data_IF_623550766508
#
_entry.id   IF_623550766508
#
_cell.length_a   1.000
_cell.length_b   1.000
_cell.length_c   1.000
_cell.angle_alpha   90.00
_cell.angle_beta   90.00
_cell.angle_gamma   90.00
#
_symmetry.space_group_name_H-M   'P 1'
#
loop_
_entity.id
_entity.type
_entity.pdbx_description
1 polymer ?
#
# COMPACT_ATOMS: atom_id res chain seq x y z
N UNK A 1 -70.15 -4.98 -21.27
CA UNK A 1 -69.72 -6.24 -21.62
C UNK A 1 -69.02 -6.85 -21.97
N UNK A 2 -69.44 -6.61 -23.73
CA UNK A 2 -68.75 -6.89 -24.91
C UNK A 2 -67.49 -6.34 -25.41
N UNK A 3 -67.72 -5.08 -24.72
CA UNK A 3 -66.47 -4.11 -25.12
C UNK A 3 -65.14 -4.80 -24.23
N UNK A 4 -65.30 -5.51 -23.17
CA UNK A 4 -64.30 -6.37 -22.15
C UNK A 4 -63.86 -7.23 -23.00
N UNK A 5 -64.77 -8.30 -23.59
CA UNK A 5 -64.41 -9.58 -24.61
C UNK A 5 -63.65 -8.79 -25.72
N UNK A 6 -64.13 -7.52 -26.65
CA UNK A 6 -63.30 -7.44 -27.51
C UNK A 6 -61.91 -7.21 -27.40
N UNK A 7 -61.89 -6.69 -26.07
CA UNK A 7 -60.20 -5.80 -25.51
C UNK A 7 -59.39 -7.23 -25.66
N UNK A 8 -59.83 -8.60 -24.59
CA UNK A 8 -59.56 -9.22 -24.05
C UNK A 8 -59.42 -9.93 -25.63
N UNK A 9 -60.07 -10.25 -26.63
CA UNK A 9 -59.92 -11.02 -27.69
C UNK A 9 -58.68 -10.77 -28.51
N UNK A 10 -58.65 -9.00 -28.53
CA UNK A 10 -57.46 -8.16 -29.43
C UNK A 10 -56.31 -8.63 -28.44
N UNK A 11 -55.69 -9.09 -27.40
CA UNK A 11 -54.84 -9.00 -26.71
C UNK A 11 -53.58 -9.67 -27.17
N UNK A 12 -52.10 -9.24 -26.93
CA UNK A 12 -51.06 -10.09 -27.65
C UNK A 12 -51.15 -11.99 -26.94
N UNK A 13 -51.39 -11.69 -25.90
CA UNK A 13 -51.46 -12.87 -24.85
C UNK A 13 -52.50 -13.78 -25.57
N UNK A 14 -52.03 -15.17 -26.06
CA UNK A 14 -52.42 -16.26 -26.99
C UNK A 14 -53.66 -16.36 -25.99
N UNK A 15 -52.87 -17.00 -24.63
CA UNK A 15 -54.04 -17.70 -23.87
C UNK A 15 -55.38 -16.51 -23.20
N UNK A 16 -54.91 -15.36 -23.38
CA UNK A 16 -56.61 -14.27 -22.87
C UNK A 16 -57.33 -14.20 -24.33
N UNK A 17 -56.31 -14.32 -25.26
CA UNK A 17 -57.59 -14.25 -26.34
C UNK A 17 -58.41 -15.78 -26.82
N UNK A 18 -57.62 -16.28 -26.89
CA UNK A 18 -58.89 -17.67 -26.43
C UNK A 18 -59.70 -17.99 -25.61
N UNK A 19 -59.34 -17.33 -24.56
CA UNK A 19 -60.58 -17.52 -23.22
C UNK A 19 -61.78 -16.72 -24.02
N UNK A 20 -61.57 -15.54 -24.53
CA UNK A 20 -62.07 -14.84 -25.08
C UNK A 20 -63.26 -15.25 -26.15
N UNK A 21 -62.38 -16.17 -27.16
CA UNK A 21 -62.99 -17.03 -28.55
C UNK A 21 -64.17 -18.05 -28.24
N UNK A 22 -63.49 -19.01 -26.63
CA UNK A 22 -63.77 -19.93 -26.41
C UNK A 22 -65.75 -20.21 -26.34
N UNK A 23 -66.36 -20.59 -26.69
CA UNK A 23 -67.48 -20.96 -26.66
C UNK A 23 -68.12 -21.80 -25.06
N UNK A 24 -67.38 -23.55 -24.39
CA UNK A 24 -67.84 -23.52 -23.72
C UNK A 24 -66.84 -23.38 -22.41
N UNK A 25 -68.13 -23.82 -21.27
CA UNK A 25 -66.87 -23.28 -19.99
C UNK A 25 -66.04 -24.39 -19.85
N UNK A 26 -66.29 -25.86 -20.05
CA UNK A 26 -64.30 -26.38 -20.28
C UNK A 26 -63.30 -25.87 -20.84
N UNK A 27 -63.75 -25.70 -22.08
CA UNK A 27 -62.52 -24.65 -23.15
C UNK A 27 -61.86 -23.48 -22.15
N UNK A 28 -62.67 -22.85 -21.52
CA UNK A 28 -62.57 -21.46 -20.79
C UNK A 28 -61.50 -21.76 -19.53
N UNK A 29 -61.76 -22.80 -18.82
CA UNK A 29 -61.08 -23.23 -17.72
C UNK A 29 -59.94 -23.63 -18.42
N UNK A 30 -59.38 -24.63 -19.48
CA UNK A 30 -58.71 -24.82 -19.65
C UNK A 30 -57.33 -23.87 -20.23
N UNK A 31 -57.74 -23.17 -20.63
CA UNK A 31 -57.19 -21.69 -21.38
C UNK A 31 -57.05 -21.05 -20.43
N UNK A 32 -57.18 -20.64 -19.35
CA UNK A 32 -57.08 -20.18 -18.01
C UNK A 32 -56.25 -21.46 -17.18
N UNK A 33 -56.11 -22.45 -17.31
CA UNK A 33 -54.98 -22.94 -16.30
C UNK A 33 -53.44 -22.75 -17.26
N UNK A 34 -53.52 -23.08 -18.32
CA UNK A 34 -52.58 -22.98 -19.27
C UNK A 34 -52.07 -21.54 -19.09
N UNK A 35 -52.74 -20.02 -19.41
CA UNK A 35 -52.44 -19.06 -18.54
C UNK A 35 -51.96 -18.74 -17.22
N UNK A 36 -52.12 -19.22 -16.37
CA UNK A 36 -51.98 -19.53 -14.70
C UNK A 36 -50.68 -20.29 -14.75
N UNK A 37 -50.36 -21.52 -15.63
CA UNK A 37 -49.06 -22.27 -15.43
C UNK A 37 -48.03 -21.61 -16.42
N UNK A 38 -48.48 -20.58 -17.31
CA UNK A 38 -47.10 -19.88 -17.85
C UNK A 38 -46.64 -18.37 -16.98
N UNK A 39 -47.81 -18.18 -16.48
CA UNK A 39 -47.53 -16.84 -15.19
C UNK A 39 -46.66 -17.68 -14.30
N UNK A 40 -46.50 -18.60 -13.88
CA UNK A 40 -46.34 -19.02 -12.82
C UNK A 40 -44.57 -19.16 -13.29
N UNK A 41 -44.54 -20.11 -14.17
CA UNK A 41 -43.28 -20.27 -15.29
C UNK A 41 -42.03 -18.87 -15.38
N UNK A 42 -43.57 -17.91 -15.63
CA UNK A 42 -42.66 -16.70 -16.06
C UNK A 42 -42.02 -16.23 -15.18
N UNK A 43 -43.16 -15.66 -13.70
CA UNK A 43 -42.51 -15.00 -12.55
C UNK A 43 -41.05 -16.17 -12.05
N UNK A 44 -41.72 -17.32 -11.89
CA UNK A 44 -40.24 -18.13 -11.28
C UNK A 44 -38.50 -17.81 -12.25
N UNK A 45 -38.92 -18.01 -13.51
CA UNK A 45 -37.50 -17.46 -14.42
C UNK A 45 -37.36 -16.24 -13.81
N UNK A 46 -38.01 -15.24 -13.94
CA UNK A 46 -37.82 -13.35 -13.61
C UNK A 46 -36.89 -13.65 -11.79
N UNK A 47 -37.86 -14.12 -10.95
CA UNK A 47 -37.34 -14.51 -9.83
C UNK A 47 -35.83 -15.22 -10.31
N UNK A 48 -35.95 -15.70 -10.62
CA UNK A 48 -34.17 -16.54 -11.04
C UNK A 48 -33.08 -15.21 -11.63
N UNK A 49 -33.36 -14.84 -12.74
CA UNK A 49 -33.10 -13.89 -12.97
C UNK A 49 -32.43 -12.35 -11.96
N UNK A 50 -33.43 -12.34 -11.49
CA UNK A 50 -33.44 -11.33 -10.97
C UNK A 50 -32.45 -11.36 -9.34
N UNK A 51 -33.02 -12.90 -9.06
CA UNK A 51 -31.79 -12.92 -7.70
C UNK A 51 -30.21 -12.92 -8.49
N UNK A 52 -30.08 -13.92 -9.51
CA UNK A 52 -28.78 -13.75 -10.19
C UNK A 52 -27.97 -12.16 -10.73
N UNK A 53 -28.59 -11.31 -11.46
CA UNK A 53 -28.76 -9.83 -11.50
C UNK A 53 -28.45 -9.21 -10.23
N UNK A 54 -28.94 -9.53 -9.18
CA UNK A 54 -28.71 -9.36 -7.84
C UNK A 54 -27.57 -9.53 -7.16
N UNK A 55 -26.95 -10.54 -7.87
CA UNK A 55 -25.42 -10.75 -7.29
C UNK A 55 -24.37 -9.73 -7.81
N UNK A 56 -24.49 -9.42 -8.51
CA UNK A 56 -23.77 -8.56 -8.85
C UNK A 56 -22.40 -9.22 -9.35
N UNK A 57 -22.78 -10.62 -10.03
CA UNK A 57 -21.42 -11.11 -10.59
C UNK A 57 -20.38 -10.28 -11.51
N UNK A 58 -19.03 -10.48 -11.42
CA UNK A 58 -18.05 -9.81 -12.30
C UNK A 58 -17.74 -10.62 -13.08
N UNK A 59 -17.22 -9.96 -14.49
CA UNK A 59 -16.56 -10.81 -15.66
C UNK A 59 -14.71 -9.93 -15.03
N UNK A 60 -14.22 -10.24 -15.72
CA UNK A 60 -12.52 -10.37 -15.90
C UNK A 60 -12.02 -10.44 -17.13
N UNK A 61 -12.22 -9.08 -17.76
CA UNK A 61 -11.41 -8.91 -19.31
C UNK A 61 -9.76 -8.80 -18.90
N UNK A 62 -8.90 -9.50 -19.77
CA UNK A 62 -7.51 -9.45 -19.91
C UNK A 62 -7.36 -9.14 -20.80
N UNK A 63 -6.66 -7.82 -21.21
CA UNK A 63 -6.39 -7.60 -22.88
C UNK A 63 -4.45 -7.25 -22.23
N UNK A 64 -4.24 -7.52 -23.52
CA UNK A 64 -2.61 -7.14 -23.75
C UNK A 64 -2.50 -5.99 -24.52
N UNK A 65 -2.30 -4.16 -23.75
CA UNK A 65 -2.21 -3.27 -24.34
C UNK A 65 -1.06 -2.93 -25.26
N UNK A 66 -0.39 -2.64 -26.39
CA UNK A 66 0.82 -2.50 -26.60
C UNK A 66 0.65 -1.38 -26.99
N UNK A 67 1.50 -0.28 -26.28
CA UNK A 67 1.36 1.34 -26.33
C UNK A 67 3.18 1.50 -27.01
N UNK A 68 3.00 2.61 -27.85
CA UNK A 68 4.38 3.26 -28.01
C UNK A 68 5.11 4.03 -27.36
N UNK A 69 4.67 4.01 -26.12
CA UNK A 69 5.39 4.09 -25.03
C UNK A 69 4.89 4.02 -23.56
N UNK A 70 5.58 3.81 -22.52
CA UNK A 70 5.41 3.51 -21.40
C UNK A 70 5.62 4.26 -20.07
N UNK A 71 5.27 4.87 -19.31
CA UNK A 71 5.73 5.82 -18.18
C UNK A 71 6.59 4.33 -17.33
N UNK A 72 7.53 4.99 -16.96
CA UNK A 72 9.06 4.38 -16.26
C UNK A 72 8.17 4.09 -14.82
N UNK A 73 8.82 3.13 -14.03
CA UNK A 73 8.12 3.50 -12.68
C UNK A 73 8.97 4.06 -12.10
N UNK A 74 8.63 4.59 -10.66
CA UNK A 74 9.62 5.15 -9.70
C UNK A 74 10.46 3.74 -8.93
N UNK A 75 11.58 4.37 -9.04
CA UNK A 75 12.87 3.33 -8.31
C UNK A 75 13.39 4.05 -6.98
N UNK A 76 13.25 3.47 -5.83
CA UNK A 76 13.53 4.31 -4.45
C UNK A 76 14.68 3.14 -4.12
N UNK A 77 15.78 3.85 -3.99
CA UNK A 77 16.63 3.07 -3.24
C UNK A 77 17.05 3.66 -1.90
N UNK A 78 17.27 2.64 -1.07
CA UNK A 78 17.34 2.76 0.74
C UNK A 78 19.03 2.11 1.08
N UNK A 79 20.05 2.46 1.19
CA UNK A 79 20.93 1.33 2.16
C UNK A 79 19.91 1.03 3.07
N UNK A 80 20.70 -0.87 3.33
CA UNK A 80 20.07 -1.69 4.62
C UNK A 80 20.91 -1.04 5.67
N UNK A 81 21.93 -0.21 5.91
CA UNK A 81 22.26 0.50 6.81
C UNK A 81 21.40 1.92 7.01
N UNK A 82 20.94 2.04 7.94
CA UNK A 82 20.31 3.55 8.26
C UNK A 82 20.57 4.66 8.13
N UNK A 83 22.12 4.80 9.03
CA UNK A 83 22.91 5.84 9.43
C UNK A 83 24.16 5.21 9.45
N UNK A 84 25.71 6.23 8.85
CA UNK A 84 26.98 5.62 9.29
C UNK A 84 27.11 5.57 11.13
N UNK A 85 28.11 4.71 11.53
CA UNK A 85 28.35 4.59 12.18
C UNK A 85 29.23 5.55 13.47
N UNK A 86 29.82 6.58 12.29
CA UNK A 86 30.43 7.01 12.92
C UNK A 86 29.67 8.44 13.79
N UNK A 87 28.22 7.89 13.17
CA UNK A 87 27.50 8.80 14.26
C UNK A 87 26.49 8.00 15.40
N UNK A 88 27.04 6.88 15.88
CA UNK A 88 26.65 6.40 16.59
C UNK A 88 26.24 6.90 17.91
N UNK A 89 27.83 7.19 18.62
CA UNK A 89 27.56 8.16 19.39
C UNK A 89 27.07 9.50 19.93
N UNK A 90 26.83 10.12 18.78
CA UNK A 90 25.65 11.39 18.65
C UNK A 90 24.42 10.63 19.38
N UNK A 91 23.98 9.87 18.28
CA UNK A 91 23.02 9.10 18.88
C UNK A 91 22.86 8.90 19.85
N UNK A 92 23.37 8.09 20.27
CA UNK A 92 23.34 7.25 21.69
C UNK A 92 23.47 8.82 23.07
N UNK A 93 23.83 9.42 22.62
CA UNK A 93 23.95 10.84 23.48
C UNK A 93 23.10 12.07 22.86
N UNK A 94 22.08 11.30 22.25
CA UNK A 94 20.51 12.50 22.37
C UNK A 94 21.48 13.71 21.44
N UNK A 95 22.40 13.91 21.03
CA UNK A 95 23.01 15.22 20.52
C UNK A 95 22.01 15.77 19.05
N UNK A 96 21.52 16.61 18.60
CA UNK A 96 21.19 16.98 17.20
C UNK A 96 22.49 17.26 16.54
N UNK A 97 22.07 17.58 15.21
CA UNK A 97 22.51 17.95 13.87
C UNK A 97 22.78 19.22 14.23
N UNK A 98 24.37 19.59 14.43
CA UNK A 98 25.67 19.31 13.77
C UNK A 98 26.38 18.49 15.41
N UNK A 99 26.47 17.61 15.27
CA UNK A 99 27.61 16.64 16.36
C UNK A 99 29.26 16.46 16.23
N UNK A 100 29.62 16.66 15.14
CA UNK A 100 31.14 16.09 14.99
C UNK A 100 31.47 17.27 14.51
N UNK A 101 31.38 18.13 13.36
CA UNK A 101 31.45 19.49 12.64
C UNK A 101 30.03 19.55 11.13
N UNK A 102 29.91 20.91 11.82
CA UNK A 102 28.66 21.52 11.03
C UNK A 102 29.70 21.11 9.20
N UNK A 103 28.55 20.49 8.61
CA UNK A 103 28.44 21.15 7.05
C UNK A 103 27.25 21.18 6.52
N UNK A 104 27.53 22.41 5.76
CA UNK A 104 26.70 23.64 4.73
C UNK A 104 25.81 22.44 4.11
N UNK A 105 25.16 22.22 3.86
CA UNK A 105 24.10 21.05 3.25
C UNK A 105 22.78 22.16 3.23
N UNK A 106 21.63 22.46 2.21
CA UNK A 106 20.37 22.53 2.44
C UNK A 106 19.99 21.44 2.31
N UNK A 107 19.05 21.58 3.60
CA UNK A 107 17.94 19.95 4.02
C UNK A 107 17.09 20.35 3.82
N UNK A 108 16.36 19.88 2.64
CA UNK A 108 14.93 19.67 2.36
C UNK A 108 13.58 19.71 3.13
N UNK A 109 13.41 20.56 2.78
CA UNK A 109 11.80 20.91 4.11
C UNK A 109 10.48 19.57 3.68
N UNK A 110 11.70 18.46 3.86
CA UNK A 110 10.36 17.62 3.91
C UNK A 110 9.56 17.08 5.33
N UNK A 111 8.43 16.58 5.61
CA UNK A 111 7.68 16.23 6.67
C UNK A 111 7.63 15.35 6.90
N UNK A 112 8.97 14.77 7.83
CA UNK A 112 9.63 13.45 8.35
C UNK A 112 8.32 12.24 8.35
N UNK A 113 9.39 11.32 7.64
CA UNK A 113 8.47 9.86 7.96
C UNK A 113 7.75 10.09 9.50
N UNK A 114 7.02 9.88 9.97
CA UNK A 114 6.44 8.96 11.21
C UNK A 114 6.46 7.32 11.59
N UNK A 115 6.94 7.11 12.44
CA UNK A 115 6.83 5.85 12.82
C UNK A 115 6.21 5.05 12.43
N UNK A 116 6.05 3.46 11.58
CA UNK A 116 5.04 2.65 11.65
C UNK A 116 5.42 1.65 12.30
N UNK A 117 4.00 1.14 13.07
CA UNK A 117 4.23 0.24 14.61
C UNK A 117 4.82 -1.13 14.16
N UNK A 118 4.69 -1.08 12.75
CA UNK A 118 5.26 -2.67 12.19
C UNK A 118 6.62 -2.57 12.52
N UNK A 119 7.59 -1.76 11.91
CA UNK A 119 8.87 -1.33 12.58
C UNK A 119 8.94 -1.59 14.17
N UNK A 120 8.31 -1.68 14.67
CA UNK A 120 9.01 -1.32 16.13
C UNK A 120 8.49 -3.16 16.38
N UNK A 121 7.47 -4.23 15.91
CA UNK A 121 7.60 -5.37 16.01
C UNK A 121 8.82 -6.39 15.98
N UNK A 122 9.87 -6.04 14.87
CA UNK A 122 11.14 -6.40 14.15
C UNK A 122 12.36 -6.18 15.71
N UNK A 123 12.09 -5.62 16.27
CA UNK A 123 13.13 -4.98 16.97
C UNK A 123 12.72 -5.07 18.65
N UNK A 124 11.79 -5.20 18.97
CA UNK A 124 11.13 -5.85 20.55
C UNK A 124 10.55 -6.50 21.00
N UNK A 125 10.65 -7.88 20.17
CA UNK A 125 10.62 -9.32 21.11
C UNK A 125 11.98 -9.79 21.59
N UNK A 126 12.38 -9.40 23.06
CA UNK A 126 13.38 -9.69 23.47
C UNK A 126 13.10 -11.18 24.13
N UNK A 127 11.66 -11.26 24.26
CA UNK A 127 11.24 -12.31 24.76
C UNK A 127 11.20 -13.70 24.27
N UNK A 128 11.86 -13.65 23.37
CA UNK A 128 11.92 -15.03 22.51
C UNK A 128 13.35 -15.66 22.11
N UNK A 129 14.12 -14.60 22.17
CA UNK A 129 15.63 -15.00 22.65
C UNK A 129 16.11 -16.11 23.16
N UNK A 130 17.48 -16.79 22.80
CA UNK A 130 17.80 -18.03 23.38
C UNK A 130 18.79 -17.75 23.56
N UNK A 131 19.66 -17.00 23.30
CA UNK A 131 21.23 -16.95 23.61
C UNK A 131 21.46 -15.68 24.26
N UNK A 132 22.40 -15.61 24.93
CA UNK A 132 23.22 -14.45 25.24
C UNK A 132 23.32 -13.52 23.90
N UNK A 133 23.69 -13.87 23.09
CA UNK A 133 24.83 -13.21 22.11
C UNK A 133 23.30 -12.14 21.41
N UNK A 134 22.25 -13.04 21.33
CA UNK A 134 20.96 -12.15 20.72
C UNK A 134 20.09 -11.42 21.59
N UNK A 135 20.27 -11.68 22.71
CA UNK A 135 19.76 -10.53 23.98
C UNK A 135 20.69 -9.64 24.05
N UNK A 136 21.72 -9.47 23.46
CA UNK A 136 22.47 -8.04 23.78
C UNK A 136 22.53 -7.57 22.45
N UNK A 137 22.63 -8.09 21.56
CA UNK A 137 22.02 -7.60 19.84
C UNK A 137 20.89 -6.74 20.03
N UNK A 138 19.56 -7.75 20.28
CA UNK A 138 18.49 -6.78 20.44
C UNK A 138 18.04 -5.96 21.85
N UNK A 139 18.78 -6.08 22.63
CA UNK A 139 18.84 -4.43 23.64
C UNK A 139 19.78 -3.41 23.21
N UNK A 140 20.88 -3.89 22.68
CA UNK A 140 21.70 -2.42 21.67
C UNK A 140 20.69 -2.25 20.84
N UNK A 141 19.81 -2.78 19.79
CA UNK A 141 18.97 -2.26 18.62
C UNK A 141 18.20 -1.26 18.96
N UNK A 142 17.45 -1.79 20.53
CA UNK A 142 15.97 -1.35 21.04
C UNK A 142 16.57 -0.17 21.61
N UNK A 143 17.75 0.18 22.11
CA UNK A 143 18.50 1.09 22.67
C UNK A 143 18.63 2.26 21.89
N UNK A 144 19.50 2.23 20.63
CA UNK A 144 19.95 2.96 19.93
C UNK A 144 18.49 3.27 19.07
N UNK A 145 17.65 2.67 18.77
CA UNK A 145 16.35 2.30 18.06
C UNK A 145 15.54 3.63 18.83
N UNK A 146 15.45 3.42 20.01
CA UNK A 146 14.43 4.73 20.93
C UNK A 146 15.08 6.08 20.73
N UNK A 147 16.67 6.24 20.99
CA UNK A 147 17.17 7.67 20.98
C UNK A 147 17.32 8.20 19.08
N UNK A 148 17.12 7.07 17.88
CA UNK A 148 17.45 7.65 16.76
C UNK A 148 16.02 7.81 16.67
N UNK A 149 14.90 7.40 17.10
CA UNK A 149 13.65 8.22 17.36
C UNK A 149 13.32 9.26 17.66
N UNK A 150 13.92 9.81 18.78
CA UNK A 150 13.51 10.58 19.16
C UNK A 150 14.10 12.24 19.04
N UNK A 151 15.46 11.66 17.54
CA UNK A 151 15.79 12.58 17.14
C UNK A 151 14.83 13.33 15.81
N UNK A 152 15.16 14.57 15.81
CA UNK A 152 14.56 15.50 14.90
C UNK A 152 14.77 15.37 13.60
N UNK A 153 14.16 15.20 12.63
CA UNK A 153 14.18 14.88 10.83
C UNK A 153 15.19 15.78 10.41
N UNK A 154 15.74 16.80 10.83
CA UNK A 154 17.03 16.87 10.23
C UNK A 154 18.36 16.71 10.58
N UNK A 155 18.40 16.28 11.98
CA UNK A 155 19.32 15.08 12.42
C UNK A 155 19.61 13.71 12.00
N UNK A 156 18.36 13.08 12.00
CA UNK A 156 18.21 11.81 11.04
C UNK A 156 18.37 12.09 9.40
N UNK A 157 18.27 13.24 8.55
CA UNK A 157 18.99 13.42 7.61
C UNK A 157 20.36 13.61 7.58
N UNK A 158 20.89 13.95 8.38
CA UNK A 158 22.12 14.54 8.67
C UNK A 158 23.18 13.23 8.35
N UNK A 159 22.34 12.79 9.86
CA UNK A 159 23.19 11.62 10.01
C UNK A 159 23.11 10.08 8.75
N UNK A 160 22.19 10.06 8.25
CA UNK A 160 21.75 9.35 6.65
C UNK A 160 22.86 9.03 5.85
N UNK A 161 23.24 8.54 4.92
CA UNK A 161 23.51 8.32 4.08
C UNK A 161 22.94 9.45 2.61
N UNK A 162 24.38 10.28 2.31
CA UNK A 162 23.23 11.17 0.88
C UNK A 162 23.70 10.56 -0.34
N UNK A 163 22.99 11.26 -1.35
CA UNK A 163 22.23 10.59 -2.56
C UNK A 163 24.28 10.24 -2.94
N UNK A 164 24.98 11.21 -3.49
CA UNK A 164 26.33 10.82 -3.90
C UNK A 164 26.69 10.08 -3.31
N UNK A 165 27.07 9.72 -2.21
CA UNK A 165 27.93 8.64 -1.14
C UNK A 165 26.88 7.38 -1.75
N UNK A 166 25.81 7.25 -2.50
CA UNK A 166 25.33 5.69 -2.41
C UNK A 166 25.48 5.68 -4.15
N UNK A 167 25.30 6.52 -4.94
CA UNK A 167 24.93 6.47 -6.17
C UNK A 167 25.91 7.04 -6.65
N UNK A 168 26.76 6.46 -7.29
CA UNK A 168 28.19 6.84 -7.60
C UNK A 168 28.17 7.48 -9.15
N UNK A 169 27.50 6.14 -9.95
CA UNK A 169 26.86 6.86 -11.24
C UNK A 169 25.79 5.97 -11.89
N UNK A 170 24.72 7.29 -12.61
CA UNK A 170 23.37 6.73 -12.93
C UNK A 170 23.52 6.91 -14.20
N UNK A 171 22.95 6.15 -14.95
CA UNK A 171 22.37 6.40 -16.55
C UNK A 171 20.53 6.07 -16.36
N UNK A 172 19.93 6.79 -17.32
CA UNK A 172 18.68 6.79 -17.94
C UNK A 172 18.80 6.69 -19.53
N UNK A 173 17.83 5.92 -19.84
CA UNK A 173 17.85 6.07 -21.52
C UNK A 173 19.75 6.16 -22.16
N UNK A 174 20.58 5.77 -21.51
CA UNK A 174 21.91 6.00 -21.91
C UNK A 174 22.26 7.42 -21.32
N UNK A 175 21.34 8.40 -20.83
CA UNK A 175 21.98 9.87 -20.80
C UNK A 175 22.27 9.95 -19.07
N UNK A 176 22.93 10.98 -18.54
CA UNK A 176 23.13 10.73 -17.21
C UNK A 176 22.23 11.57 -16.55
N UNK A 177 22.21 10.98 -15.39
CA UNK A 177 21.13 11.67 -14.70
C UNK A 177 21.60 12.64 -13.75
N UNK A 178 20.69 13.81 -13.32
CA UNK A 178 20.93 15.09 -12.74
C UNK A 178 20.34 14.51 -10.81
N UNK A 179 21.10 15.30 -10.41
CA UNK A 179 20.39 14.98 -8.77
C UNK A 179 19.00 15.53 -8.46
N UNK A 180 18.41 16.46 -9.55
CA UNK A 180 17.20 17.32 -9.91
C UNK A 180 16.24 15.57 -9.70
N UNK A 181 16.72 14.83 -10.73
CA UNK A 181 16.10 13.14 -10.89
C UNK A 181 15.47 12.53 -9.84
N UNK A 182 16.06 12.98 -8.58
CA UNK A 182 15.54 12.09 -7.39
C UNK A 182 14.89 13.11 -6.36
N UNK A 183 13.94 12.27 -5.75
CA UNK A 183 13.35 12.67 -4.62
C UNK A 183 13.61 12.29 -3.44
N UNK A 184 14.14 12.55 -1.95
CA UNK A 184 13.99 12.10 -1.06
C UNK A 184 13.28 11.29 -0.44
N UNK A 185 12.97 10.11 0.26
CA UNK A 185 12.10 9.61 1.09
C UNK A 185 12.98 9.49 2.66
N UNK A 186 12.56 9.92 3.50
CA UNK A 186 13.15 9.58 5.11
C UNK A 186 12.45 7.99 5.20
N UNK A 187 12.72 7.13 5.82
CA UNK A 187 12.18 6.35 6.53
C UNK A 187 13.32 5.57 8.15
N UNK A 188 12.44 5.30 9.06
CA UNK A 188 13.15 5.19 10.44
C UNK A 188 13.79 3.74 10.14
N UNK A 189 13.17 2.92 9.59
CA UNK A 189 13.70 1.65 9.40
C UNK A 189 15.77 1.94 8.03
N UNK A 190 15.69 2.35 7.64
CA UNK A 190 16.39 2.36 6.36
C UNK A 190 17.18 3.80 6.61
N UNK A 191 16.68 4.79 6.97
CA UNK A 191 17.28 6.06 6.92
C UNK A 191 17.00 6.81 5.57
N UNK A 192 17.92 7.69 4.99
CA UNK A 192 17.62 8.73 3.79
C UNK A 192 17.47 7.36 2.67
N UNK A 193 16.33 7.50 1.90
CA UNK A 193 16.10 6.68 0.34
C UNK A 193 15.57 7.43 -0.65
N UNK A 194 16.86 7.17 -1.39
CA UNK A 194 16.76 8.32 -2.73
C UNK A 194 15.54 7.58 -4.17
N UNK A 195 14.55 8.52 -4.75
CA UNK A 195 13.41 8.02 -5.17
C UNK A 195 13.71 8.43 -6.36
N UNK A 196 13.98 7.54 -7.52
CA UNK A 196 13.98 8.04 -9.04
C UNK A 196 12.93 8.47 -10.13
N UNK A 197 12.39 9.26 -10.34
CA UNK A 197 11.39 9.64 -11.51
C UNK A 197 9.51 9.49 -10.46
N UNK A 198 10.24 10.52 -9.40
CA UNK A 198 9.16 10.87 -8.54
C UNK A 198 7.71 11.97 -9.28
N UNK A 199 6.82 11.70 -9.78
CA UNK A 199 6.10 12.21 -10.31
C UNK A 199 5.08 13.17 -9.28
N UNK A 200 5.31 12.86 -8.06
CA UNK A 200 4.73 13.83 -7.19
C UNK A 200 5.61 15.24 -6.71
N UNK A 201 6.98 15.10 -7.08
CA UNK A 201 7.55 16.38 -6.67
C UNK A 201 8.10 16.88 -8.07
N UNK A 202 8.07 16.00 -9.23
CA UNK A 202 8.96 16.75 -10.39
C UNK A 202 8.42 16.93 -11.92
N UNK A 203 6.67 17.05 -11.05
CA UNK A 203 5.70 17.89 -12.20
C UNK A 203 5.31 16.43 -13.65
N UNK A 204 6.93 15.75 -14.11
CA UNK A 204 6.34 15.18 -15.20
C UNK A 204 6.66 13.49 -14.94
N UNK A 205 6.83 12.49 -15.36
CA UNK A 205 7.22 11.32 -15.04
C UNK A 205 8.00 10.57 -16.31
N UNK A 206 9.41 10.38 -16.25
CA UNK A 206 9.70 9.72 -17.47
C UNK A 206 9.10 8.64 -18.48
N UNK A 207 9.62 8.22 -19.54
CA UNK A 207 8.86 7.36 -20.73
C UNK A 207 9.64 6.59 -21.16
N UNK A 208 9.39 5.28 -20.99
CA UNK A 208 10.50 4.37 -21.71
C UNK A 208 9.47 3.98 -23.36
N UNK A 209 10.05 3.65 -24.42
CA UNK A 209 9.61 3.88 -26.15
C UNK A 209 10.05 2.30 -25.88
N UNK A 210 10.77 1.47 -26.06
CA UNK A 210 11.18 -0.14 -25.81
C UNK A 210 11.73 -0.72 -24.39
N UNK A 211 11.49 -2.01 -24.40
CA UNK A 211 12.55 -2.83 -23.58
C UNK A 211 13.46 -3.11 -23.58
N UNK A 212 14.80 -2.59 -22.97
CA UNK A 212 15.90 -3.32 -23.03
C UNK A 212 17.15 -3.04 -22.30
N UNK A 213 18.04 -3.60 -21.37
CA UNK A 213 19.02 -2.58 -20.91
C UNK A 213 19.41 -1.35 -21.05
N UNK A 214 19.20 -0.96 -22.91
CA UNK A 214 20.35 -0.17 -22.92
C UNK A 214 19.13 1.78 -22.94
N UNK A 215 17.91 0.67 -22.93
CA UNK A 215 16.71 2.04 -22.54
C UNK A 215 15.89 2.07 -20.59
N UNK A 216 16.77 1.63 -20.26
CA UNK A 216 16.76 1.28 -18.73
C UNK A 216 17.04 2.02 -17.98
N UNK A 217 17.09 1.79 -16.39
CA UNK A 217 18.29 2.74 -15.73
C UNK A 217 18.90 1.93 -15.49
N UNK A 218 20.17 1.97 -15.43
CA UNK A 218 21.90 2.12 -14.70
C UNK A 218 21.71 2.51 -13.54
N UNK A 219 22.33 1.83 -12.32
CA UNK A 219 23.18 2.15 -11.18
C UNK A 219 24.46 1.65 -10.91
N UNK A 220 25.43 2.62 -10.79
CA UNK A 220 26.74 1.82 -9.45
C UNK A 220 26.71 2.63 -8.26
N UNK A 221 26.23 1.68 -7.14
CA UNK A 221 25.87 2.08 -5.92
C UNK A 221 26.76 1.69 -5.35
N UNK A 222 27.48 2.10 -3.99
CA UNK A 222 28.65 1.99 -3.30
C UNK A 222 27.57 1.90 -1.85
N UNK A 223 27.46 0.84 -1.13
CA UNK A 223 26.83 0.58 -0.13
C UNK A 223 27.74 0.96 0.73
N UNK A 224 28.65 1.27 0.59
CA UNK A 224 29.73 1.78 1.77
C UNK A 224 29.53 1.17 3.28
N UNK A 225 30.18 -0.36 2.92
CA UNK A 225 30.01 -1.24 4.05
C UNK A 225 31.11 -1.16 5.18
N UNK A 226 31.93 -0.38 4.96
CA UNK A 226 33.09 0.18 6.16
C UNK A 226 32.03 0.75 7.07
N UNK A 227 31.19 1.75 6.98
CA UNK A 227 30.46 2.73 7.45
C UNK A 227 28.95 1.99 8.24
N UNK A 228 28.81 0.51 8.58
CA UNK A 228 27.65 -0.21 8.85
C UNK A 228 27.83 -0.39 10.48
N UNK A 229 26.61 -0.06 11.21
CA UNK A 229 26.51 -0.41 12.30
C UNK A 229 26.17 -2.03 12.49
N UNK A 230 27.15 -2.22 13.62
CA UNK A 230 27.42 -3.86 14.10
C UNK A 230 26.00 -4.18 14.55
N UNK A 231 24.79 -3.24 15.02
CA UNK A 231 23.42 -4.03 15.09
C UNK A 231 23.03 -3.99 13.37
N UNK A 232 23.08 -3.36 12.25
CA UNK A 232 22.36 -4.28 11.05
C UNK A 232 22.35 -5.53 10.56
N UNK A 233 21.03 -5.88 10.62
CA UNK A 233 21.34 -7.63 10.09
C UNK A 233 21.53 -7.75 8.66
N UNK A 234 21.80 -7.30 7.73
CA UNK A 234 22.54 -7.60 6.35
C UNK A 234 22.68 -6.28 5.85
N UNK A 235 24.12 -6.96 4.65
CA UNK A 235 25.04 -5.29 4.16
C UNK A 235 24.34 -5.60 2.87
N UNK A 236 23.88 -4.19 2.12
CA UNK A 236 23.73 -4.25 0.78
C UNK A 236 22.79 -2.90 0.59
N UNK A 237 21.56 -3.09 -0.61
CA UNK A 237 20.84 -1.80 -1.03
C UNK A 237 19.67 -2.63 -0.95
N UNK A 238 18.59 -1.85 -0.62
CA UNK A 238 16.77 -2.09 -1.17
C UNK A 238 16.22 -1.13 -1.98
N UNK A 239 15.74 -1.91 -3.14
CA UNK A 239 15.32 -1.28 -4.04
C UNK A 239 13.65 -1.29 -4.52
N UNK A 240 13.11 -0.55 -4.41
CA UNK A 240 11.34 -0.85 -4.01
C UNK A 240 11.05 -0.16 -5.45
N UNK A 241 10.51 -0.59 -6.39
CA UNK A 241 9.86 0.22 -7.51
C UNK A 241 8.01 -0.13 -7.58
N UNK A 242 7.81 0.81 -7.55
CA UNK A 242 6.35 1.55 -7.67
C UNK A 242 5.31 2.48 -8.83
N UNK A 243 4.40 2.80 -8.89
CA UNK A 243 3.84 4.30 -9.50
C UNK A 243 4.75 5.44 -8.90
N UNK A 244 4.77 6.39 -10.05
CA UNK A 244 5.43 7.46 -10.04
C UNK A 244 4.53 8.47 -8.81
N UNK A 245 3.49 8.47 -8.97
CA UNK A 245 2.35 8.95 -8.69
C UNK A 245 1.85 8.34 -7.06
N UNK A 246 2.63 7.16 -6.00
CA UNK A 246 2.49 6.91 -5.02
C UNK A 246 3.67 7.16 -4.04
N UNK A 247 3.93 6.73 -2.83
CA UNK A 247 4.92 7.21 -2.00
C UNK A 247 5.63 5.54 -1.92
N UNK A 248 6.80 5.27 -1.80
CA UNK A 248 7.24 3.91 -1.69
C UNK A 248 7.18 3.43 -0.35
N UNK A 249 7.16 2.41 -0.47
CA UNK A 249 6.80 1.42 0.78
C UNK A 249 8.06 0.42 0.88
N UNK A 250 9.22 0.52 1.29
CA UNK A 250 10.14 -0.30 0.98
C UNK A 250 10.29 -1.19 2.24
N UNK A 251 9.20 -1.34 3.33
CA UNK A 251 9.50 -1.82 4.37
C UNK A 251 8.57 -3.34 3.48
N UNK A 252 7.56 -3.30 2.85
CA UNK A 252 6.66 -4.71 2.42
C UNK A 252 6.89 -4.78 0.61
N UNK A 253 7.65 -3.51 0.18
CA UNK A 253 7.68 -3.70 -1.68
C UNK A 253 9.11 -4.34 -1.78
N UNK A 254 10.07 -4.01 -0.90
CA UNK A 254 11.82 -3.86 -1.34
C UNK A 254 12.27 -5.01 -1.37
N UNK A 255 13.11 -5.22 -2.47
CA UNK A 255 13.69 -6.29 -2.58
C UNK A 255 15.34 -5.87 -2.61
N UNK A 256 16.00 -7.10 -1.49
CA UNK A 256 17.60 -6.79 -1.42
C UNK A 256 18.05 -7.38 -2.43
N UNK A 257 19.34 -6.27 -2.49
CA UNK A 257 20.29 -6.74 -3.52
C UNK A 257 22.03 -6.61 -2.84
N UNK A 258 22.08 -7.45 -2.96
CA UNK A 258 23.69 -7.80 -2.32
C UNK A 258 25.04 -7.04 -3.07
N UNK A 259 25.65 -6.68 -2.38
CA UNK A 259 27.19 -5.82 -2.70
C UNK A 259 28.06 -6.87 -3.51
N UNK A 260 28.40 -6.62 -4.64
CA UNK A 260 29.45 -7.31 -5.35
C UNK A 260 29.22 -8.21 -6.69
N UNK A 261 27.91 -7.78 -7.13
CA UNK A 261 27.20 -8.63 -8.24
C UNK A 261 26.70 -7.19 -9.04
N UNK A 262 26.58 -8.06 -10.44
CA UNK A 262 25.74 -6.87 -11.22
C UNK A 262 24.49 -7.68 -11.10
N UNK A 263 23.12 -7.11 -10.85
CA UNK A 263 21.74 -7.16 -10.90
C UNK A 263 21.17 -6.83 -11.61
N UNK A 264 20.23 -7.30 -12.76
CA UNK A 264 19.35 -7.01 -13.65
C UNK A 264 17.86 -7.40 -13.13
N UNK A 265 16.95 -5.88 -13.44
CA UNK A 265 15.86 -6.71 -12.99
C UNK A 265 14.99 -6.34 -14.16
N UNK A 266 13.75 -7.52 -14.61
CA UNK A 266 13.25 -6.97 -15.68
C UNK A 266 11.87 -7.09 -15.19
N UNK A 267 11.38 -5.82 -15.49
CA UNK A 267 9.57 -5.95 -14.93
C UNK A 267 8.64 -5.51 -16.11
N UNK A 268 7.58 -6.10 -15.38
CA UNK A 268 6.26 -5.87 -16.35
C UNK A 268 5.15 -5.32 -16.09
N UNK A 269 4.68 -4.25 -16.63
CA UNK A 269 3.84 -3.59 -15.79
C UNK A 269 2.00 -4.18 -16.08
N UNK A 270 1.18 -4.59 -14.91
CA UNK A 270 -0.06 -4.99 -14.86
C UNK A 270 -0.46 -3.63 -13.93
N UNK A 271 -1.92 -3.36 -14.75
CA UNK A 271 -2.72 -2.37 -14.89
C UNK A 271 -4.04 -3.35 -14.09
N UNK A 272 -4.68 -3.16 -12.83
CA UNK A 272 -6.27 -3.69 -12.48
C UNK A 272 -7.00 -2.86 -12.29
N UNK A 273 -8.26 -2.81 -12.99
CA UNK A 273 -8.95 -1.81 -12.39
C UNK A 273 -10.13 -2.54 -12.03
N UNK A 274 -10.91 -2.43 -11.07
CA UNK A 274 -11.59 -2.68 -10.35
C UNK A 274 -13.06 -2.16 -9.97
N UNK A 275 -14.06 -2.28 -10.18
CA UNK A 275 -15.54 -1.59 -9.85
C UNK A 275 -15.63 -1.41 -8.35
N UNK A 276 -16.72 0.01 -7.98
CA UNK A 276 -16.80 0.39 -6.54
C UNK A 276 -17.72 -0.39 -6.44
N UNK A 277 -18.64 0.02 -5.61
CA UNK A 277 -19.81 -0.43 -4.98
C UNK A 277 -20.82 -0.74 -5.77
N UNK A 278 -22.28 -1.49 -6.00
CA UNK A 278 -22.26 -2.48 -5.32
C UNK A 278 -21.47 -4.06 -5.96
N UNK A 279 -20.82 -3.77 -6.18
CA UNK A 279 -20.37 -4.99 -6.35
C UNK A 279 -19.23 -5.77 -5.29
N UNK A 280 -19.00 -6.92 -5.29
CA UNK A 280 -18.54 -7.88 -4.00
C UNK A 280 -17.13 -6.87 -3.36
N UNK A 281 -16.14 -6.41 -4.40
CA UNK A 281 -15.47 -6.04 -3.76
C UNK A 281 -15.16 -4.48 -3.43
N UNK A 282 -16.12 -4.02 -3.66
CA UNK A 282 -16.55 -2.37 -3.27
C UNK A 282 -15.68 -1.70 -3.44
N UNK A 283 -15.01 -1.42 -4.42
CA UNK A 283 -13.63 -1.04 -3.95
C UNK A 283 -13.65 0.61 -4.35
N UNK A 284 -12.67 1.46 -3.86
CA UNK A 284 -12.68 2.74 -3.42
C UNK A 284 -11.71 3.12 -3.98
N UNK A 285 -12.34 4.22 -5.06
CA UNK A 285 -11.31 5.28 -5.49
C UNK A 285 -10.93 6.65 -4.50
N UNK A 286 -9.57 6.40 -4.42
CA UNK A 286 -9.08 7.23 -3.48
C UNK A 286 -8.86 8.38 -3.95
N UNK A 287 -8.55 8.66 -5.25
CA UNK A 287 -8.67 10.08 -5.82
C UNK A 287 -9.38 11.31 -6.37
N UNK A 288 -10.70 10.29 -6.33
CA UNK A 288 -12.17 10.79 -6.48
C UNK A 288 -12.79 11.00 -5.55
N UNK A 289 -12.56 11.21 -4.09
CA UNK A 289 -13.04 11.71 -3.22
C UNK A 289 -12.30 12.90 -2.73
N UNK A 290 -12.78 14.31 -3.24
CA UNK A 290 -12.35 15.39 -2.07
C UNK A 290 -12.72 15.39 -1.25
N UNK A 291 -12.68 14.51 -0.40
CA UNK A 291 -12.86 14.55 1.05
C UNK A 291 -11.70 15.04 1.68
N UNK A 292 -11.99 16.31 2.60
CA UNK A 292 -11.05 16.78 2.69
C UNK A 292 -10.31 16.26 4.16
N UNK A 293 -11.87 15.68 4.63
CA UNK A 293 -11.07 14.73 5.90
C UNK A 293 -10.09 13.23 6.09
N UNK A 294 -10.21 12.67 4.71
CA UNK A 294 -9.30 11.25 4.80
C UNK A 294 -8.13 12.13 3.51
N UNK A 295 -6.62 11.70 3.97
CA UNK A 295 -5.35 12.12 3.25
C UNK A 295 -5.10 11.06 2.68
N UNK A 296 -5.60 9.93 2.90
CA UNK A 296 -5.22 8.81 2.10
C UNK A 296 -5.61 8.72 0.70
N UNK A 297 -4.65 8.65 0.49
CA UNK A 297 -4.21 8.86 -1.67
C UNK A 297 -3.93 7.18 -1.98
N UNK A 298 -3.54 6.29 -1.03
CA UNK A 298 -3.65 5.26 -1.46
C UNK A 298 -3.88 3.77 -0.76
N UNK A 299 -3.89 3.07 -1.41
CA UNK A 299 -4.33 1.73 -0.35
C UNK A 299 -3.24 1.33 1.03
N UNK A 300 -1.54 1.58 0.87
CA UNK A 300 -1.09 2.11 1.83
C UNK A 300 -1.26 3.08 2.64
N UNK A 301 -1.85 4.45 2.47
CA UNK A 301 -1.61 5.75 3.09
C UNK A 301 -2.94 5.23 4.24
N UNK A 302 -3.82 4.64 3.35
CA UNK A 302 -5.20 4.33 4.19
C UNK A 302 -4.75 2.81 5.24
N UNK A 303 -3.97 2.30 5.50
CA UNK A 303 -3.61 1.06 6.10
C UNK A 303 -2.77 1.73 6.93
N UNK A 304 -1.77 2.66 6.73
CA UNK A 304 -0.87 3.59 7.79
C UNK A 304 -1.53 4.22 8.72
N UNK A 305 -2.46 5.16 8.26
CA UNK A 305 -3.37 6.27 8.78
C UNK A 305 -4.05 5.37 9.54
N UNK A 306 -4.75 3.88 9.68
CA UNK A 306 -5.59 3.30 10.51
C UNK A 306 -4.88 2.61 11.28
N UNK A 307 -3.65 2.43 11.31
CA UNK A 307 -2.63 1.78 12.50
C UNK A 307 -2.30 2.92 13.39
N UNK A 308 -2.08 4.01 12.68
CA UNK A 308 -1.67 5.54 13.17
C UNK A 308 -2.97 6.16 14.29
N UNK A 309 -4.21 5.76 14.16
CA UNK A 309 -5.28 6.31 14.55
C UNK A 309 -5.71 5.26 15.60
N UNK A 310 -5.71 4.15 15.63
CA UNK A 310 -5.50 2.98 16.54
C UNK A 310 -4.72 3.39 17.52
N UNK A 311 -3.55 3.24 17.36
CA UNK A 311 -2.49 3.56 18.24
C UNK A 311 -2.47 4.75 18.51
N UNK A 312 -3.14 6.01 18.48
CA UNK A 312 -3.94 6.77 19.25
C UNK A 312 -4.54 6.59 20.28
N UNK A 313 -5.51 6.11 19.84
CA UNK A 313 -6.67 5.42 20.94
C UNK A 313 -5.93 4.47 21.67
N UNK A 314 -5.25 3.46 21.69
CA UNK A 314 -5.07 2.85 22.53
C UNK A 314 -3.41 2.86 23.64
N UNK A 315 -2.72 4.32 23.17
CA UNK A 315 -1.91 5.13 23.74
C UNK A 315 -2.89 5.85 24.96
N UNK A 316 -3.61 6.45 24.33
CA UNK A 316 -4.73 7.44 25.04
C UNK A 316 -5.59 6.64 26.19
N UNK A 317 -5.68 5.47 25.66
CA UNK A 317 -6.88 4.67 26.69
C UNK A 317 -5.65 4.01 27.56
N UNK A 318 -4.20 3.86 27.44
CA UNK A 318 -3.29 3.67 28.31
C UNK A 318 -3.17 4.66 29.35
N UNK A 319 -3.15 6.19 29.05
CA UNK A 319 -2.89 6.52 29.98
C UNK A 319 -4.20 6.92 30.90
N UNK A 320 -5.47 6.84 30.79
CA UNK A 320 -6.26 6.86 30.89
C UNK A 320 -6.34 5.70 32.25
N UNK A 321 -5.93 4.79 31.89
CA UNK A 321 -5.84 3.59 32.67
C UNK A 321 -4.84 3.37 33.44
N UNK A 322 -3.70 4.40 33.23
CA UNK A 322 -2.47 4.87 34.49
C UNK A 322 -3.34 6.17 35.51
N UNK A 323 -3.98 7.00 34.89
CA UNK A 323 -4.49 8.08 35.57
C UNK A 323 -5.36 7.64 36.72
N UNK A 324 -6.98 6.30 36.08
CA UNK A 324 -7.54 6.21 36.86
C UNK A 324 -6.61 5.12 37.85
N UNK A 325 -5.78 4.41 37.91
CA UNK A 325 -4.63 3.12 38.78
C UNK A 325 -3.74 4.13 39.49
N UNK A 326 -3.38 5.31 39.20
CA UNK A 326 -2.96 6.16 40.36
C UNK A 326 -3.53 6.54 41.98
N UNK A 327 -4.78 5.91 41.88
CA UNK A 327 -5.96 6.21 42.96
C UNK A 327 -5.69 5.16 43.73
N UNK A 328 -5.48 4.02 43.04
CA UNK A 328 -5.41 2.41 43.85
C UNK A 328 -4.28 1.63 43.83
N UNK A 329 -3.65 1.15 44.99
CA UNK A 329 -2.00 0.38 45.21
C UNK A 329 -1.77 -0.83 44.31
N UNK A 330 -0.79 -0.36 43.13
CA UNK A 330 0.06 -1.06 42.06
C UNK A 330 -0.39 -2.66 42.37
N UNK A 331 -0.78 -2.85 40.89
CA UNK A 331 -1.25 -4.60 40.80
C UNK A 331 -0.51 -4.62 39.36
N UNK A 332 1.17 -5.00 39.21
CA UNK A 332 1.76 -5.76 37.62
C UNK A 332 0.89 -6.40 37.27
N UNK A 333 0.01 -6.46 35.97
CA UNK A 333 -0.47 -7.02 34.94
C UNK A 333 0.42 -7.55 34.23
N UNK A 334 0.73 -8.91 33.14
CA UNK A 334 1.69 -8.95 32.18
C UNK A 334 0.15 -9.26 31.42
N UNK A 335 0.11 -8.22 30.02
CA UNK A 335 -0.96 -8.34 29.02
C UNK A 335 -0.30 -8.80 27.79
N UNK A 336 -0.60 -9.84 27.28
CA UNK A 336 0.05 -10.26 26.03
C UNK A 336 -1.20 -9.85 24.85
N UNK A 337 -1.10 -9.34 23.75
CA UNK A 337 -1.83 -9.12 22.82
C UNK A 337 -1.42 -9.72 21.49
N UNK A 338 -2.18 -10.67 21.34
CA UNK A 338 -2.03 -11.75 20.03
C UNK A 338 -3.01 -10.90 18.79
N UNK A 339 -2.48 -10.57 17.82
CA UNK A 339 -3.31 -10.10 16.81
C UNK A 339 -4.05 -10.95 16.15
N UNK A 340 -5.31 -11.62 15.35
CA UNK A 340 -5.36 -12.04 14.45
C UNK A 340 -5.08 -12.32 13.30
N UNK A 341 -4.49 -13.00 12.84
CA UNK A 341 -3.88 -13.11 11.34
C UNK A 341 -4.97 -13.26 10.35
N UNK A 342 -5.39 -12.30 9.88
CA UNK A 342 -5.86 -12.52 8.75
C UNK A 342 -5.47 -13.16 7.21
N UNK A 343 -5.64 -14.33 7.32
CA UNK A 343 -5.48 -15.61 6.28
C UNK A 343 -6.58 -15.09 5.17
N UNK A 344 -6.10 -13.70 4.42
CA UNK A 344 -7.52 -13.72 3.49
C UNK A 344 -7.06 -14.94 2.21
#
# INVERSE_FOLDING_TARGET
>A
MKLLKNVIGMSPFPALSQISKAETKLWKVFWLLVLLLSLCGCAYNVKNFLIVFFKYPVLIDVSVENRDSMEFPAVTICNLNRMSEIYKSCVLNDIPWPCIRPFDDDVPEEKGSVLILSERRLYTSVSNATTRSEINYKSKSKELLNHYTNLDHKSRYCYGYRLHQLVKNCTFNSTFCHSSDFSIFQTIQYGNCFTFNNALQQQNSFKVIKAGPDTGLEFEIDANLNSYLDITPSAGIRVTIHSPYENPNPVQDGINLSPGYDTQISISKSSVQRLPAPYRDQCRDYKATNDSTNSADSQFNCIRECIQQTNKSYAAALILSFQQNLNRNLVIYRIRVRYPVLIV
#
